data_IF_308695872131
#
_entry.id   IF_308695872131
#
_cell.length_a   1.000
_cell.length_b   1.000
_cell.length_c   1.000
_cell.angle_alpha   90.00
_cell.angle_beta   90.00
_cell.angle_gamma   90.00
#
_symmetry.space_group_name_H-M   'P 1'
#
loop_
_entity.id
_entity.type
_entity.pdbx_description
1 polymer ?
#
# COMPACT_ATOMS: atom_id res chain seq x y z
N UNK A 1 -6.51 -12.50 3.06
CA UNK A 1 -5.47 -12.08 3.88
C UNK A 1 -5.73 -10.67 3.61
N UNK A 2 -5.66 -8.95 4.11
CA UNK A 2 -5.16 -8.53 3.88
C UNK A 2 -4.42 -7.75 2.71
N UNK A 3 -4.62 -7.01 1.96
CA UNK A 3 -3.41 -6.44 0.96
C UNK A 3 -2.13 -5.74 1.44
N UNK A 4 -2.65 -5.13 2.86
CA UNK A 4 -1.54 -4.51 3.83
C UNK A 4 -0.56 -5.32 4.01
N UNK A 5 -1.21 -6.25 4.64
CA UNK A 5 -0.17 -7.48 5.44
C UNK A 5 0.47 -7.77 4.74
N UNK A 6 -0.22 -8.46 3.21
CA UNK A 6 0.81 -8.78 2.54
C UNK A 6 2.24 -7.63 1.86
N UNK A 7 1.86 -7.21 1.68
CA UNK A 7 2.56 -6.10 1.11
C UNK A 7 3.96 -5.48 2.29
N UNK A 8 3.48 -5.63 3.28
CA UNK A 8 4.08 -5.56 4.95
C UNK A 8 5.16 -6.55 5.17
N UNK A 9 4.44 -8.05 4.33
CA UNK A 9 5.70 -9.00 4.72
C UNK A 9 6.24 -9.52 3.38
N UNK A 10 5.65 -9.21 2.34
CA UNK A 10 6.82 -9.17 1.08
C UNK A 10 7.74 -8.20 0.92
N UNK A 11 7.79 -6.75 2.10
CA UNK A 11 8.63 -6.05 1.71
C UNK A 11 9.77 -6.05 3.00
N UNK A 12 8.89 -6.76 4.54
CA UNK A 12 9.55 -6.63 5.88
C UNK A 12 10.66 -6.40 5.76
N UNK A 13 11.81 -6.77 4.63
CA UNK A 13 13.13 -6.72 4.85
C UNK A 13 13.83 -5.75 4.69
N UNK A 14 12.84 -5.12 3.40
CA UNK A 14 13.35 -3.52 2.76
C UNK A 14 12.91 -2.70 3.64
N UNK A 15 11.84 -2.37 4.59
CA UNK A 15 11.18 -1.74 5.38
C UNK A 15 11.64 -1.75 6.85
N UNK A 16 11.95 -2.56 7.26
CA UNK A 16 13.22 -2.43 8.50
C UNK A 16 14.68 -1.63 7.86
N UNK A 17 15.30 -2.52 6.75
CA UNK A 17 16.26 -1.47 6.71
C UNK A 17 16.05 0.05 6.98
N UNK A 18 15.19 0.52 6.00
CA UNK A 18 14.97 1.91 5.67
C UNK A 18 14.36 2.59 7.10
N UNK A 19 13.66 2.19 8.23
CA UNK A 19 13.37 2.64 9.58
C UNK A 19 14.69 2.60 10.08
N UNK A 20 15.53 1.57 9.94
CA UNK A 20 16.87 2.06 10.57
C UNK A 20 17.80 2.91 10.12
N UNK A 21 17.52 3.01 8.76
CA UNK A 21 18.35 4.22 8.33
C UNK A 21 17.58 5.89 8.58
N UNK A 22 16.41 5.92 9.00
CA UNK A 22 15.50 6.75 9.82
C UNK A 22 16.04 7.14 11.19
N UNK A 23 16.59 6.12 11.43
CA UNK A 23 17.37 6.36 13.01
C UNK A 23 16.56 4.74 14.28
N UNK A 24 15.74 3.93 13.57
CA UNK A 24 15.28 2.81 14.82
C UNK A 24 16.06 1.86 14.77
N UNK A 25 15.80 0.88 15.40
CA UNK A 25 16.86 0.02 16.08
C UNK A 25 16.03 -1.32 15.08
N UNK A 26 16.70 -2.34 15.25
CA UNK A 26 15.96 -3.22 14.44
C UNK A 26 14.85 -3.78 15.23
N UNK A 27 14.95 -3.72 16.68
CA UNK A 27 13.69 -4.13 17.31
C UNK A 27 12.27 -3.32 17.38
N UNK A 28 12.78 -1.97 16.96
CA UNK A 28 11.57 -0.81 17.00
C UNK A 28 10.96 -0.96 16.03
N UNK A 29 11.77 -1.16 14.70
CA UNK A 29 11.13 -1.61 13.36
C UNK A 29 10.06 -2.32 13.01
N UNK A 30 10.83 -3.97 13.58
CA UNK A 30 9.77 -5.06 13.42
C UNK A 30 8.82 -4.78 14.65
N UNK A 31 8.88 -4.10 15.24
CA UNK A 31 7.46 -3.88 16.05
C UNK A 31 6.93 -2.87 15.91
N UNK A 32 6.98 -2.00 14.82
CA UNK A 32 6.40 -0.08 14.07
C UNK A 32 5.56 -1.09 12.93
N UNK A 33 6.56 -1.78 12.36
CA UNK A 33 5.38 -2.56 10.74
C UNK A 33 4.48 -2.99 11.03
N UNK A 34 4.18 -3.75 11.93
CA UNK A 34 2.65 -4.57 12.39
C UNK A 34 1.69 -3.67 12.55
N UNK A 35 2.24 -2.35 14.02
CA UNK A 35 0.88 -1.67 14.18
C UNK A 35 1.11 -0.63 13.20
N UNK A 36 1.81 -0.02 12.28
CA UNK A 36 1.79 0.68 11.12
C UNK A 36 1.09 0.28 10.68
N UNK A 37 0.74 -0.97 9.75
CA UNK A 37 -0.10 -2.22 9.24
C UNK A 37 -1.13 -1.77 9.81
N UNK A 38 -1.82 -2.38 10.87
CA UNK A 38 -3.23 -2.19 11.53
C UNK A 38 -3.38 -1.09 11.29
N UNK A 39 -2.74 0.11 11.77
CA UNK A 39 -3.42 1.54 12.05
C UNK A 39 -3.99 1.71 10.28
N UNK A 40 -2.77 1.41 9.58
CA UNK A 40 -3.23 2.06 7.86
C UNK A 40 -4.58 1.13 7.37
N UNK A 41 -4.74 -0.36 7.92
CA UNK A 41 -5.91 -1.01 7.96
C UNK A 41 -7.30 -0.71 8.62
N UNK A 42 -6.75 -0.07 9.18
CA UNK A 42 -8.44 0.34 10.38
C UNK A 42 -8.66 1.98 9.46
N UNK A 43 -8.09 2.55 9.01
CA UNK A 43 -8.06 3.92 7.85
C UNK A 43 -8.75 3.52 7.10
N UNK A 44 -8.00 2.07 6.49
CA UNK A 44 -8.60 2.26 5.03
C UNK A 44 -9.70 1.29 5.16
N UNK A 45 -10.56 0.88 6.32
CA UNK A 45 -12.14 0.59 6.62
C UNK A 45 -13.06 1.32 6.64
N UNK A 46 -12.77 2.89 6.65
CA UNK A 46 -13.42 3.58 6.66
C UNK A 46 -13.54 4.66 5.17
N UNK A 47 -12.44 4.01 4.18
CA UNK A 47 -12.49 5.51 3.15
C UNK A 47 -12.48 4.39 1.74
N UNK A 48 -12.40 3.15 2.27
CA UNK A 48 -12.04 2.49 1.11
C UNK A 48 -10.63 2.41 0.37
N UNK A 49 -10.26 0.84 -0.07
CA UNK A 49 -8.50 1.16 -0.59
C UNK A 49 -8.26 2.06 -1.75
N UNK A 50 -9.67 1.90 -2.87
CA UNK A 50 -9.47 3.05 -4.08
C UNK A 50 -8.85 4.65 -3.53
N UNK A 51 -9.72 4.99 -2.59
CA UNK A 51 -9.30 6.39 -1.86
C UNK A 51 -7.39 6.14 -1.27
N UNK A 52 -7.30 5.20 -0.92
CA UNK A 52 -6.07 5.66 0.03
C UNK A 52 -5.06 5.14 -1.57
N UNK A 53 -5.30 4.70 -2.31
CA UNK A 53 -4.56 4.21 -3.56
C UNK A 53 -4.88 5.46 -4.30
N UNK A 54 -5.59 6.17 -4.50
CA UNK A 54 -5.99 7.16 -5.46
C UNK A 54 -5.09 9.04 -4.79
N UNK A 55 -5.15 9.15 -2.99
CA UNK A 55 -4.76 10.05 -2.66
C UNK A 55 -3.12 9.88 -2.49
N UNK A 56 -2.54 8.24 -2.47
CA UNK A 56 -1.00 8.04 -2.91
C UNK A 56 -0.36 8.24 -4.30
N UNK A 57 -1.72 7.92 -5.30
CA UNK A 57 -1.03 8.32 -6.43
C UNK A 57 -1.29 9.37 -7.11
N UNK A 58 -2.26 10.17 -6.51
CA UNK A 58 -2.18 11.56 -6.70
C UNK A 58 -0.78 12.82 -5.79
N UNK A 59 -0.05 11.76 -4.91
CA UNK A 59 1.11 12.58 -4.77
C UNK A 59 0.43 13.55 -3.45
N UNK A 60 -0.29 13.26 -2.95
CA UNK A 60 -0.82 13.66 -1.42
C UNK A 60 -0.14 12.54 -0.29
N UNK A 61 0.43 12.46 0.02
CA UNK A 61 1.42 11.52 0.96
C UNK A 61 0.64 12.07 2.60
N UNK A 62 0.78 13.27 2.40
CA UNK A 62 -0.03 14.21 3.52
C UNK A 62 -1.51 14.00 4.12
N UNK A 63 -2.43 13.38 3.13
CA UNK A 63 -3.34 13.04 3.19
C UNK A 63 -3.80 11.64 4.22
N UNK A 64 -2.27 10.72 3.62
CA UNK A 64 -2.65 9.61 3.73
C UNK A 64 -2.36 9.26 5.32
N UNK A 65 -1.01 10.08 5.16
CA UNK A 65 -0.45 10.18 6.82
C UNK A 65 -1.71 10.87 7.76
N UNK A 66 -2.63 11.68 7.31
CA UNK A 66 -3.63 12.45 7.97
C UNK A 66 -5.13 11.21 8.45
N UNK A 67 -4.60 10.32 7.24
CA UNK A 67 -5.96 9.44 7.73
C UNK A 67 -5.61 8.05 8.93
N UNK A 68 -4.22 7.94 8.91
CA UNK A 68 -3.63 6.86 9.80
C UNK A 68 -3.80 7.77 10.97
N UNK A 69 -4.23 6.49 11.98
CA UNK A 69 -3.90 7.42 13.68
C UNK A 69 -2.95 7.37 14.10
N UNK A 70 -1.55 8.44 13.56
CA UNK A 70 -0.64 8.44 14.44
C UNK A 70 -0.68 8.45 16.00
N UNK A 71 -1.64 9.28 16.63
CA UNK A 71 -1.30 8.99 17.72
C UNK A 71 -1.53 7.46 18.73
N UNK A 72 -2.29 6.70 17.85
CA UNK A 72 -2.80 5.67 18.47
C UNK A 72 -1.50 4.48 18.83
N UNK A 73 -0.82 4.24 17.33
CA UNK A 73 0.61 3.91 16.98
C UNK A 73 1.54 4.07 18.00
N UNK A 74 1.66 5.91 18.08
CA UNK A 74 2.75 6.47 19.00
C UNK A 74 2.21 5.97 20.15
N UNK A 75 1.11 5.91 20.75
CA UNK A 75 0.67 5.31 22.16
C UNK A 75 0.80 3.71 22.42
N UNK A 76 0.90 3.02 21.22
CA UNK A 76 0.61 1.48 21.47
C UNK A 76 2.71 1.07 21.27
N UNK A 77 3.56 1.68 20.97
CA UNK A 77 5.02 1.95 20.65
C UNK A 77 5.65 2.39 21.57
N UNK A 78 4.71 3.77 22.79
CA UNK A 78 5.56 4.09 23.42
C UNK A 78 6.64 5.68 22.95
N UNK A 79 6.55 5.83 21.23
CA UNK A 79 7.07 6.37 20.80
C UNK A 79 6.04 7.67 20.73
N UNK A 80 6.98 8.92 20.39
CA UNK A 80 6.55 10.01 19.98
C UNK A 80 5.83 10.05 18.28
N UNK A 81 4.44 11.29 18.60
CA UNK A 81 3.99 11.10 17.14
C UNK A 81 4.67 11.48 15.99
N UNK A 82 6.19 12.57 16.30
CA UNK A 82 7.02 12.60 14.99
C UNK A 82 7.81 11.31 14.74
N UNK A 83 8.07 10.83 15.76
CA UNK A 83 8.91 9.42 15.07
C UNK A 83 7.24 8.69 14.45
N UNK A 84 7.02 8.36 15.10
CA UNK A 84 5.54 7.56 14.51
C UNK A 84 5.41 8.00 12.44
N UNK A 85 5.31 9.15 12.52
CA UNK A 85 5.13 10.60 11.09
C UNK A 85 6.15 10.13 10.28
N UNK A 86 7.68 10.36 10.89
CA UNK A 86 8.81 9.92 9.97
C UNK A 86 8.67 8.22 10.09
N UNK A 87 8.79 7.67 10.66
CA UNK A 87 8.76 5.85 10.54
C UNK A 87 7.24 5.91 8.89
N UNK A 88 6.29 6.13 9.30
CA UNK A 88 5.23 6.38 8.45
C UNK A 88 5.44 6.72 7.01
N UNK A 89 6.39 8.40 7.09
CA UNK A 89 6.85 8.84 5.79
C UNK A 89 7.66 7.45 4.74
N UNK A 90 8.80 7.22 5.33
CA UNK A 90 9.64 6.17 4.86
C UNK A 90 8.93 4.73 4.54
N UNK A 91 8.14 4.20 5.11
CA UNK A 91 7.07 3.22 4.23
C UNK A 91 6.42 3.81 3.52
N UNK A 92 5.84 5.06 3.47
CA UNK A 92 4.87 5.40 2.57
C UNK A 92 5.17 4.61 0.83
N UNK A 93 6.35 5.28 0.60
CA UNK A 93 6.48 4.86 -0.69
C UNK A 93 7.03 3.47 -1.49
N UNK A 94 7.03 2.85 -0.24
CA UNK A 94 7.20 1.22 -0.43
C UNK A 94 5.67 0.62 -0.59
N UNK A 95 4.55 1.07 0.38
CA UNK A 95 3.15 1.35 0.17
C UNK A 95 2.80 1.36 -1.25
N UNK A 96 3.38 2.90 -1.54
CA UNK A 96 2.63 3.56 -3.10
C UNK A 96 3.21 2.89 -3.95
N UNK A 97 4.10 2.41 -4.36
CA UNK A 97 5.15 1.03 -5.14
C UNK A 97 4.09 -0.27 -5.09
N UNK A 98 3.63 -0.46 -4.25
CA UNK A 98 3.04 -1.93 -3.77
C UNK A 98 1.81 -1.87 -4.25
N UNK A 99 1.10 -0.69 -3.91
CA UNK A 99 -0.55 -0.83 -4.26
C UNK A 99 -0.55 -0.34 -6.00
N UNK A 100 0.47 0.51 -6.53
CA UNK A 100 0.29 0.93 -7.61
C UNK A 100 0.33 -0.48 -8.67
N UNK A 101 1.56 -1.18 -7.84
CA UNK A 101 1.61 -2.32 -9.04
C UNK A 101 0.37 -3.56 -8.63
N UNK A 102 -0.42 -3.74 -7.76
CA UNK A 102 -1.56 -3.90 -7.77
C UNK A 102 -2.62 -3.84 -8.28
N UNK A 103 -2.85 -1.96 -8.25
CA UNK A 103 -3.49 -1.84 -9.22
C UNK A 103 -3.56 -2.35 -10.98
N UNK A 104 -2.21 -1.91 -11.05
CA UNK A 104 -1.72 -2.40 -12.85
C UNK A 104 -2.05 -3.52 -12.92
N UNK A 105 -1.63 -4.88 -11.92
CA UNK A 105 -2.43 -6.26 -11.67
C UNK A 105 -3.75 -6.48 -12.31
N UNK A 106 -4.73 -5.49 -11.46
CA UNK A 106 -6.29 -5.89 -11.48
C UNK A 106 -6.82 -5.25 -12.82
N UNK A 107 -6.08 -4.06 -13.17
CA UNK A 107 -6.29 -3.40 -14.32
C UNK A 107 -5.83 -4.05 -15.30
N UNK A 108 -5.01 -4.73 -15.83
CA UNK A 108 -4.03 -5.50 -16.21
C UNK A 108 -5.19 -6.96 -16.75
N UNK A 109 -5.26 -7.60 -15.67
CA UNK A 109 -7.04 -8.76 -15.42
C UNK A 109 -7.84 -8.18 -16.06
N UNK A 110 -8.25 -7.26 -16.27
CA UNK A 110 -9.52 -6.51 -16.81
C UNK A 110 -9.15 -6.45 -18.49
N UNK A 111 -8.31 -5.77 -18.78
CA UNK A 111 -8.18 -6.04 -20.74
C UNK A 111 -7.74 -7.40 -20.52
N UNK A 112 -7.40 -8.28 -20.12
CA UNK A 112 -7.15 -9.84 -21.51
C UNK A 112 -8.61 -10.36 -20.88
N UNK A 113 -9.89 -10.18 -20.38
CA UNK A 113 -10.92 -10.87 -20.93
C UNK A 113 -11.52 -10.17 -21.63
N UNK A 114 -11.11 -9.29 -22.19
CA UNK A 114 -11.99 -8.26 -23.29
C UNK A 114 -11.22 -8.96 -24.68
N UNK A 115 -10.10 -9.37 -24.93
CA UNK A 115 -9.94 -9.99 -25.92
C UNK A 115 -10.11 -11.39 -26.52
N UNK A 116 -10.84 -12.30 -25.75
CA UNK A 116 -11.61 -13.33 -26.09
C UNK A 116 -12.56 -13.25 -27.32
N UNK A 117 -13.51 -12.23 -27.44
CA UNK A 117 -14.53 -12.00 -28.06
C UNK A 117 -14.85 -11.24 -29.80
N UNK A 118 -13.85 -11.36 -30.45
CA UNK A 118 -13.96 -10.61 -31.60
C UNK A 118 -13.21 -11.66 -32.47
N UNK A 119 -14.11 -12.76 -32.48
CA UNK A 119 -14.08 -13.28 -33.73
C UNK A 119 -15.49 -13.75 -34.69
N UNK A 120 -16.39 -13.03 -35.17
CA UNK A 120 -17.29 -12.97 -35.85
C UNK A 120 -16.85 -13.04 -37.50
N UNK A 121 -15.95 -13.82 -38.12
CA UNK A 121 -15.64 -13.80 -39.18
C UNK A 121 -15.41 -15.34 -40.47
N UNK A 122 -16.63 -16.13 -39.74
CA UNK A 122 -16.42 -17.59 -40.64
C UNK A 122 -17.82 -16.73 -41.68
N UNK A 123 -17.49 -16.60 -42.89
CA UNK A 123 -17.98 -16.40 -44.07
C UNK A 123 -17.63 -16.33 -45.34
N UNK A 124 -17.27 -17.12 -46.64
CA UNK A 124 -17.47 -17.63 -47.69
C UNK A 124 -17.65 -16.35 -48.70
N UNK A 125 -16.73 -15.63 -49.55
CA UNK A 125 -17.42 -15.40 -51.06
C UNK A 125 -16.03 -15.32 -51.84
N UNK A 126 -15.44 -16.27 -52.71
CA UNK A 126 -16.04 -15.81 -54.07
C UNK A 126 -14.19 -15.61 -54.76
N UNK A 127 -13.51 -16.24 -55.40
CA UNK A 127 -12.14 -16.20 -56.61
C UNK A 127 -12.30 -17.28 -57.37
#
# INVERSE_FOLDING_TARGET
>A
MDFINECFNEHDGALVEQLKDAGFSSYRARKFLPEAASGILDSTRGSGVEQITENLMTGAPSQFLSSVNVAEIARKLGMSSDQVTQGLAVITPVLAQALSRKSNSLIGSMNSASMAFLAPGLYWQLG
#
